data_IF_565806335917
#
_entry.id   IF_565806335917
#
_cell.length_a   1.000
_cell.length_b   1.000
_cell.length_c   1.000
_cell.angle_alpha   90.00
_cell.angle_beta   90.00
_cell.angle_gamma   90.00
#
_symmetry.space_group_name_H-M   'P 1'
#
loop_
_entity.id
_entity.type
_entity.pdbx_description
1 polymer ?
#
# COMPACT_ATOMS: atom_id res chain seq x y z
N UNK A 1 -60.47 12.47 -17.48
CA UNK A 1 -59.32 11.84 -18.38
C UNK A 1 -57.99 11.58 -17.48
N UNK A 2 -57.65 10.35 -17.22
CA UNK A 2 -56.26 9.60 -16.54
C UNK A 2 -55.11 10.53 -17.54
N UNK A 3 -54.52 10.55 -16.41
CA UNK A 3 -52.94 11.27 -17.16
C UNK A 3 -51.99 10.26 -17.80
N UNK A 4 -51.71 10.11 -19.42
CA UNK A 4 -51.05 8.71 -19.99
C UNK A 4 -49.63 8.93 -19.37
N UNK A 5 -49.07 10.10 -18.44
CA UNK A 5 -47.74 10.21 -17.58
C UNK A 5 -47.73 9.08 -16.62
N UNK A 6 -49.17 9.40 -15.85
CA UNK A 6 -48.99 8.94 -14.43
C UNK A 6 -49.11 6.95 -15.03
N UNK A 7 -50.15 6.75 -16.15
CA UNK A 7 -50.07 5.09 -16.51
C UNK A 7 -49.18 4.91 -16.44
N UNK A 8 -48.08 5.79 -17.97
CA UNK A 8 -46.89 4.98 -18.33
C UNK A 8 -45.84 4.36 -16.99
N UNK A 9 -46.30 5.64 -15.66
CA UNK A 9 -45.19 5.50 -14.73
C UNK A 9 -45.94 3.80 -13.80
N UNK A 10 -47.32 4.13 -13.60
CA UNK A 10 -47.77 2.61 -13.27
C UNK A 10 -47.27 1.46 -14.20
N UNK A 11 -47.12 1.54 -15.35
CA UNK A 11 -46.77 0.41 -16.03
C UNK A 11 -45.33 -0.02 -15.47
N UNK A 12 -44.32 1.09 -15.59
CA UNK A 12 -43.10 1.05 -15.57
C UNK A 12 -42.37 0.14 -13.91
N UNK A 13 -42.96 0.24 -13.01
CA UNK A 13 -43.58 0.18 -11.32
C UNK A 13 -43.65 -1.59 -11.33
N UNK A 14 -45.17 -1.82 -12.07
CA UNK A 14 -45.71 -3.04 -12.16
C UNK A 14 -44.74 -4.09 -13.05
N UNK A 15 -44.25 -3.39 -14.23
CA UNK A 15 -43.17 -5.05 -14.92
C UNK A 15 -42.04 -4.35 -13.97
N UNK A 16 -41.22 -3.65 -13.60
CA UNK A 16 -40.25 -3.74 -12.31
C UNK A 16 -40.55 -5.17 -11.43
N UNK A 17 -41.71 -4.54 -10.77
CA UNK A 17 -42.42 -5.46 -9.41
C UNK A 17 -42.56 -7.26 -10.16
N UNK A 18 -42.78 -7.57 -11.34
CA UNK A 18 -42.91 -8.50 -11.94
C UNK A 18 -41.76 -9.15 -12.48
N UNK A 19 -40.81 -8.52 -12.53
CA UNK A 19 -39.41 -9.06 -13.49
C UNK A 19 -39.90 -8.82 -15.02
N UNK A 20 -40.67 -8.20 -15.70
CA UNK A 20 -40.80 -8.93 -16.86
C UNK A 20 -39.82 -7.77 -17.70
N UNK A 21 -38.41 -8.24 -18.25
CA UNK A 21 -37.29 -7.11 -18.78
C UNK A 21 -38.19 -6.98 -20.24
N UNK A 22 -38.89 -7.84 -20.82
CA UNK A 22 -39.07 -7.44 -22.09
C UNK A 22 -39.94 -6.15 -22.41
N UNK A 23 -41.32 -6.10 -21.66
CA UNK A 23 -42.08 -4.99 -21.52
C UNK A 23 -41.64 -3.99 -20.92
N UNK A 24 -40.61 -4.08 -20.18
CA UNK A 24 -39.36 -2.88 -19.21
C UNK A 24 -39.25 -2.22 -20.28
N UNK A 25 -37.97 -3.46 -21.42
CA UNK A 25 -37.20 -2.58 -22.31
C UNK A 25 -38.44 -2.06 -23.43
N UNK A 26 -39.15 -2.56 -23.66
CA UNK A 26 -40.45 -1.42 -24.83
C UNK A 26 -40.68 -0.42 -24.37
N UNK A 27 -40.97 -0.42 -22.92
CA UNK A 27 -41.39 0.87 -22.95
C UNK A 27 -40.94 1.96 -22.31
N UNK A 28 -39.21 1.55 -22.11
CA UNK A 28 -37.94 2.28 -21.97
C UNK A 28 -37.35 2.99 -23.25
N UNK A 29 -37.99 2.18 -24.02
CA UNK A 29 -37.12 2.66 -25.81
C UNK A 29 -37.94 3.84 -25.82
N UNK A 30 -39.60 3.52 -25.73
CA UNK A 30 -40.15 4.66 -25.88
C UNK A 30 -39.98 5.79 -25.02
N UNK A 31 -39.84 5.66 -23.62
CA UNK A 31 -40.34 6.90 -23.02
C UNK A 31 -39.17 6.28 -21.42
N UNK A 32 -37.56 6.88 -21.81
CA UNK A 32 -36.88 7.09 -20.39
C UNK A 32 -36.74 7.98 -19.76
N UNK A 33 -37.42 8.97 -19.71
CA UNK A 33 -37.74 10.11 -19.53
C UNK A 33 -38.62 9.62 -17.67
N UNK A 34 -39.43 8.47 -17.63
CA UNK A 34 -39.99 8.13 -16.59
C UNK A 34 -38.99 7.38 -15.71
N UNK A 35 -37.94 7.18 -15.99
CA UNK A 35 -37.10 5.91 -15.53
C UNK A 35 -37.24 6.29 -13.90
N UNK A 36 -36.74 7.74 -13.43
CA UNK A 36 -36.81 7.88 -11.99
C UNK A 36 -38.01 8.13 -11.30
N UNK A 37 -39.19 8.15 -12.16
CA UNK A 37 -40.15 8.36 -11.15
C UNK A 37 -40.86 8.21 -10.19
N UNK A 38 -41.61 8.07 -9.09
CA UNK A 38 -41.73 7.48 -7.61
C UNK A 38 -43.14 7.34 -7.76
N UNK A 39 -43.53 6.47 -7.17
CA UNK A 39 -44.95 5.97 -6.40
C UNK A 39 -45.27 7.34 -5.63
N UNK A 40 -46.46 7.42 -4.94
CA UNK A 40 -47.27 7.71 -3.98
C UNK A 40 -46.72 7.60 -2.38
N UNK A 41 -45.91 6.47 -2.45
CA UNK A 41 -45.08 6.29 -1.19
C UNK A 41 -43.58 6.23 -1.16
N UNK A 42 -42.88 7.47 -2.82
CA UNK A 42 -41.70 7.43 -2.75
C UNK A 42 -41.01 6.27 -3.29
N UNK A 43 -41.68 4.84 -3.61
CA UNK A 43 -40.96 3.92 -4.05
C UNK A 43 -40.68 4.29 -5.63
N UNK A 44 -39.34 3.79 -6.35
CA UNK A 44 -38.94 4.22 -7.31
C UNK A 44 -39.17 2.59 -7.87
N UNK A 45 -39.07 2.73 -9.65
CA UNK A 45 -38.99 1.16 -10.70
C UNK A 45 -37.57 0.50 -9.86
N UNK A 46 -36.67 0.69 -9.61
CA UNK A 46 -35.77 0.32 -8.77
C UNK A 46 -35.76 -0.40 -7.29
N UNK A 47 -36.52 0.26 -6.58
CA UNK A 47 -36.87 -0.22 -5.38
C UNK A 47 -37.93 -1.57 -5.67
N UNK A 48 -38.81 -1.19 -6.78
CA UNK A 48 -39.67 -2.59 -6.73
C UNK A 48 -38.83 -3.93 -7.08
N UNK A 49 -37.95 -3.55 -8.03
CA UNK A 49 -37.48 -4.58 -8.77
C UNK A 49 -36.31 -5.41 -7.30
N UNK A 50 -35.76 -4.65 -6.48
CA UNK A 50 -34.75 -4.73 -5.78
C UNK A 50 -35.06 -5.46 -4.68
N UNK A 51 -37.05 -5.25 -3.83
CA UNK A 51 -37.92 -5.89 -3.06
C UNK A 51 -37.88 -7.61 -3.97
N UNK A 52 -38.45 -7.59 -4.88
CA UNK A 52 -39.13 -8.62 -5.32
C UNK A 52 -37.65 -9.75 -5.91
N UNK A 53 -36.51 -9.00 -6.37
CA UNK A 53 -35.55 -10.14 -6.28
C UNK A 53 -35.37 -10.31 -7.93
N UNK A 54 -35.86 -9.50 -8.71
CA UNK A 54 -35.63 -9.25 -9.72
C UNK A 54 -33.68 -8.95 -10.56
N UNK A 55 -33.24 -9.54 -10.24
CA UNK A 55 -31.40 -9.28 -10.71
C UNK A 55 -31.39 -8.46 -12.61
N UNK A 56 -31.83 -8.88 -13.28
CA UNK A 56 -32.15 -8.64 -14.49
C UNK A 56 -32.68 -7.11 -14.63
N UNK A 57 -33.82 -7.00 -13.85
CA UNK A 57 -34.45 -5.58 -14.32
C UNK A 57 -33.89 -4.84 -13.66
N UNK A 58 -32.63 -4.88 -12.06
CA UNK A 58 -32.15 -4.11 -11.11
C UNK A 58 -30.81 -3.70 -12.40
N UNK A 59 -30.33 -4.94 -13.27
CA UNK A 59 -29.27 -4.74 -14.00
C UNK A 59 -29.61 -3.88 -14.98
N UNK A 60 -30.56 -3.87 -15.92
CA UNK A 60 -31.02 -3.20 -16.56
C UNK A 60 -31.56 -1.98 -16.73
N UNK A 61 -32.17 -1.56 -15.28
CA UNK A 61 -32.20 -0.29 -14.86
C UNK A 61 -31.16 0.46 -14.57
N UNK A 62 -30.03 -0.17 -13.81
CA UNK A 62 -28.57 0.74 -13.61
C UNK A 62 -28.03 0.99 -15.50
N UNK A 63 -28.03 -0.19 -16.39
CA UNK A 63 -27.43 0.49 -17.59
C UNK A 63 -27.97 1.52 -18.33
N UNK A 64 -29.54 1.50 -17.96
CA UNK A 64 -30.38 2.83 -18.22
C UNK A 64 -30.01 3.76 -17.60
N UNK A 65 -29.27 3.80 -16.58
CA UNK A 65 -28.70 5.49 -15.94
C UNK A 65 -30.08 5.73 -15.14
N UNK A 66 -30.99 4.79 -14.11
CA UNK A 66 -31.35 4.78 -13.19
C UNK A 66 -31.02 5.42 -11.76
N UNK A 67 -31.49 6.40 -11.22
CA UNK A 67 -30.71 7.26 -10.13
C UNK A 67 -31.32 5.79 -8.94
N UNK A 68 -30.36 5.34 -8.69
CA UNK A 68 -30.45 4.58 -6.90
C UNK A 68 -30.56 5.02 -5.53
N UNK A 69 -30.16 6.62 -5.55
CA UNK A 69 -29.86 6.98 -4.84
C UNK A 69 -30.95 7.47 -3.82
N UNK A 70 -32.16 7.49 -4.52
CA UNK A 70 -33.62 7.96 -4.57
C UNK A 70 -33.87 6.88 -3.12
N UNK A 71 -34.84 7.60 -2.41
CA UNK A 71 -35.57 7.65 -0.92
C UNK A 71 -37.06 7.24 -1.22
N UNK A 72 -37.15 6.04 -0.15
CA UNK A 72 -38.55 6.05 0.08
C UNK A 72 -39.33 7.08 1.02
N UNK A 73 -40.79 7.43 1.42
CA UNK A 73 -40.83 7.77 2.79
C UNK A 73 -40.57 7.27 4.17
N UNK A 74 -39.72 6.06 4.08
CA UNK A 74 -39.85 5.46 5.19
C UNK A 74 -37.89 5.70 5.04
N UNK A 75 -37.22 7.01 3.98
CA UNK A 75 -35.58 6.73 3.51
C UNK A 75 -34.76 5.64 3.73
N UNK A 76 -35.07 4.84 2.92
CA UNK A 76 -34.90 3.73 2.24
C UNK A 76 -34.77 3.86 0.76
N UNK A 77 -33.41 3.27 0.39
CA UNK A 77 -32.96 2.84 -0.77
C UNK A 77 -33.15 1.39 -1.45
N UNK A 78 -33.00 1.77 -2.55
CA UNK A 78 -33.22 0.22 -3.31
C UNK A 78 -32.28 -1.03 -2.34
N UNK A 79 -31.10 -0.18 -2.09
CA UNK A 79 -30.03 -1.02 -1.66
C UNK A 79 -30.45 -1.41 -0.07
N UNK A 80 -31.24 -0.67 0.61
CA UNK A 80 -31.82 -1.17 2.30
C UNK A 80 -32.53 -1.98 1.54
N UNK A 81 -33.54 -2.16 0.99
CA UNK A 81 -34.75 -2.91 0.86
C UNK A 81 -34.47 -4.52 0.22
N UNK A 82 -33.35 -4.14 -0.84
CA UNK A 82 -32.66 -5.41 -1.10
C UNK A 82 -31.91 -6.01 -0.21
N UNK A 83 -31.17 -5.60 0.96
CA UNK A 83 -30.66 -6.23 2.45
C UNK A 83 -31.43 -6.66 3.09
N UNK A 84 -32.79 -5.98 3.28
CA UNK A 84 -33.83 -6.29 4.11
C UNK A 84 -34.25 -7.37 3.45
N UNK A 85 -34.67 -7.60 2.49
CA UNK A 85 -35.15 -9.04 1.86
C UNK A 85 -33.81 -10.24 1.33
N UNK A 86 -32.92 -9.90 1.49
CA UNK A 86 -31.76 -10.73 1.33
C UNK A 86 -31.52 -10.77 0.49
N UNK A 87 -31.53 -10.20 -0.82
CA UNK A 87 -31.40 -10.52 -2.26
C UNK A 87 -29.65 -10.49 -2.60
N UNK A 88 -29.12 -11.00 -2.23
CA UNK A 88 -27.41 -11.02 -1.81
C UNK A 88 -26.60 -10.38 -3.34
N UNK A 89 -27.14 -11.05 -4.39
CA UNK A 89 -26.78 -10.77 -5.92
C UNK A 89 -27.31 -9.43 -5.73
N UNK A 90 -28.59 -8.90 -5.88
CA UNK A 90 -28.82 -7.51 -5.78
C UNK A 90 -27.94 -6.43 -5.03
N UNK A 91 -28.19 -7.09 -3.68
CA UNK A 91 -26.87 -6.09 -2.78
C UNK A 91 -25.96 -5.87 -3.52
N UNK A 92 -24.74 -6.62 -3.85
CA UNK A 92 -23.50 -6.39 -4.61
C UNK A 92 -23.84 -5.91 -5.70
N UNK A 93 -24.67 -6.25 -6.47
CA UNK A 93 -24.47 -5.20 -7.69
C UNK A 93 -25.06 -3.44 -7.48
N UNK A 94 -26.13 -3.44 -6.68
CA UNK A 94 -26.26 -2.09 -6.02
C UNK A 94 -25.29 -1.50 -5.34
N UNK A 95 -24.34 -2.03 -4.59
CA UNK A 95 -23.19 -1.76 -3.85
C UNK A 95 -22.26 -1.42 -4.57
N UNK A 96 -21.64 -2.42 -5.50
CA UNK A 96 -20.62 -2.15 -6.83
C UNK A 96 -21.06 -1.20 -7.82
N UNK A 97 -22.06 -1.01 -8.37
CA UNK A 97 -23.01 0.17 -8.69
C UNK A 97 -23.51 1.47 -7.87
N UNK A 98 -21.53 1.22 -7.27
CA UNK A 98 -22.17 3.37 -6.79
C UNK A 98 -21.67 3.50 -8.06
N UNK A 99 -22.39 4.08 -9.10
CA UNK A 99 -22.42 5.23 -10.00
C UNK A 99 -21.94 6.30 -9.46
N UNK A 100 -20.56 6.08 -8.63
CA UNK A 100 -19.62 7.23 -8.50
C UNK A 100 -18.76 7.30 -9.76
N UNK A 101 -19.10 8.28 -10.86
CA UNK A 101 -18.62 8.78 -12.10
C UNK A 101 -16.73 8.43 -11.42
N UNK A 102 -15.95 6.91 -12.19
CA UNK A 102 -14.81 6.47 -11.98
C UNK A 102 -13.87 8.26 -11.76
N UNK A 103 -13.01 8.59 -10.91
CA UNK A 103 -12.52 9.93 -10.90
C UNK A 103 -11.70 9.53 -12.20
N UNK A 104 -11.53 10.58 -12.76
CA UNK A 104 -11.11 10.99 -13.65
C UNK A 104 -9.03 10.40 -13.29
N UNK A 105 -8.32 10.47 -12.60
CA UNK A 105 -7.58 10.07 -12.00
C UNK A 105 -7.35 8.87 -11.39
N UNK A 106 -8.35 8.32 -11.74
CA UNK A 106 -8.38 6.67 -11.15
C UNK A 106 -8.32 5.72 -12.27
N UNK A 107 -7.32 5.57 -13.35
CA UNK A 107 -7.29 5.05 -14.09
C UNK A 107 -8.03 4.00 -13.84
N UNK A 108 -8.19 2.72 -15.08
CA UNK A 108 -8.83 1.13 -15.16
C UNK A 108 -7.86 0.25 -14.91
N UNK A 109 -7.11 0.79 -14.42
CA UNK A 109 -5.62 0.15 -14.27
C UNK A 109 -5.60 -1.31 -13.41
N UNK A 110 -5.70 -2.81 -14.27
CA UNK A 110 -5.19 -3.79 -13.74
C UNK A 110 -3.68 -3.76 -13.75
N UNK A 111 -3.18 -2.13 -13.95
CA UNK A 111 -1.81 -1.95 -14.17
C UNK A 111 -1.30 -2.32 -12.21
N UNK A 112 -0.46 -3.61 -12.29
CA UNK A 112 -0.02 -3.71 -11.14
C UNK A 112 1.23 -2.41 -10.84
N UNK A 113 0.36 -1.55 -10.44
CA UNK A 113 1.55 -0.38 -9.89
C UNK A 113 2.48 -0.74 -8.66
N UNK A 114 3.82 -0.92 -9.05
CA UNK A 114 4.87 -1.09 -7.88
C UNK A 114 4.70 -0.02 -7.16
N UNK A 115 4.41 -0.25 -5.49
CA UNK A 115 5.22 0.47 -4.67
C UNK A 115 6.21 1.64 -4.88
N UNK A 116 6.49 2.64 -4.99
CA UNK A 116 7.77 3.20 -4.89
C UNK A 116 8.67 2.64 -3.92
N UNK A 117 8.39 2.68 -2.59
CA UNK A 117 9.35 2.15 -1.91
C UNK A 117 9.17 0.40 -1.11
N UNK A 118 8.71 -0.04 -2.27
CA UNK A 118 8.72 -1.83 -2.11
C UNK A 118 8.76 -2.34 -3.81
N UNK A 119 9.82 -2.59 -4.27
CA UNK A 119 10.24 -3.09 -5.34
C UNK A 119 10.36 -4.80 -5.16
N UNK A 120 10.03 -5.74 -6.19
CA UNK A 120 10.55 -7.08 -6.61
C UNK A 120 11.68 -7.20 -6.98
N UNK A 121 12.63 -6.06 -7.05
CA UNK A 121 14.21 -6.07 -7.22
C UNK A 121 14.93 -7.40 -6.91
N UNK A 122 14.46 -7.63 -5.47
CA UNK A 122 15.04 -8.22 -5.18
C UNK A 122 13.79 -9.43 -3.69
N UNK A 123 14.37 -10.78 -4.23
CA UNK A 123 13.78 -12.25 -3.66
C UNK A 123 14.85 -12.15 -2.69
N UNK A 124 13.92 -11.68 -1.04
CA UNK A 124 14.06 -11.41 0.11
C UNK A 124 14.77 -13.23 1.16
N UNK A 125 14.71 -13.76 0.16
CA UNK A 125 14.86 -15.04 0.60
C UNK A 125 15.02 -15.75 1.91
N UNK A 126 13.80 -15.35 2.96
CA UNK A 126 13.70 -15.89 3.89
C UNK A 126 14.09 -17.39 4.40
N UNK A 127 14.16 -18.10 3.78
CA UNK A 127 14.72 -19.31 3.64
C UNK A 127 15.92 -19.78 3.60
N UNK A 128 16.73 -18.79 3.18
CA UNK A 128 18.44 -18.83 3.51
C UNK A 128 18.71 -18.18 4.55
N UNK A 129 17.88 -17.35 5.66
CA UNK A 129 18.84 -16.73 6.76
C UNK A 129 19.35 -17.78 7.69
N UNK A 130 18.72 -18.50 8.00
CA UNK A 130 18.99 -19.25 9.10
C UNK A 130 20.29 -20.14 8.36
N UNK A 131 21.02 -19.91 6.63
CA UNK A 131 21.81 -20.92 6.24
C UNK A 131 22.97 -20.15 6.34
N UNK A 132 23.60 -20.29 8.08
CA UNK A 132 25.09 -19.48 7.73
C UNK A 132 25.77 -20.02 6.63
N UNK A 133 26.30 -21.24 6.31
CA UNK A 133 27.25 -21.56 4.95
C UNK A 133 26.86 -20.64 3.79
N UNK A 134 25.57 -20.99 3.58
CA UNK A 134 25.25 -20.15 2.49
C UNK A 134 25.51 -18.36 2.54
N UNK A 135 24.92 -17.86 3.51
CA UNK A 135 25.55 -16.69 3.92
C UNK A 135 26.62 -15.57 3.56
N UNK A 136 27.41 -16.65 4.15
CA UNK A 136 29.19 -16.99 4.15
C UNK A 136 29.34 -17.12 2.89
N UNK A 137 29.49 -17.88 2.33
CA UNK A 137 29.76 -18.14 0.44
C UNK A 137 29.01 -16.68 0.05
N UNK A 138 27.83 -16.39 0.07
CA UNK A 138 27.26 -15.11 -0.44
C UNK A 138 28.08 -14.11 -0.16
N UNK A 139 28.16 -13.97 1.43
CA UNK A 139 29.11 -12.22 1.81
C UNK A 139 30.76 -12.62 1.18
N UNK A 140 31.06 -13.26 0.74
CA UNK A 140 32.67 -13.58 0.24
C UNK A 140 32.66 -13.31 -1.33
N UNK A 141 31.58 -13.67 -2.13
CA UNK A 141 31.00 -13.98 -3.90
C UNK A 141 31.65 -12.73 -4.07
N UNK A 142 32.48 -12.39 -5.19
CA UNK A 142 32.98 -11.29 -5.77
C UNK A 142 31.43 -10.37 -6.58
N UNK A 143 30.55 -11.09 -6.73
CA UNK A 143 29.32 -10.94 -7.23
C UNK A 143 28.57 -9.73 -6.57
N UNK A 144 28.59 -10.65 -5.27
CA UNK A 144 27.64 -9.14 -3.72
C UNK A 144 27.60 -7.98 -4.22
N UNK A 145 26.81 -7.31 -3.99
CA UNK A 145 26.83 -5.90 -4.25
C UNK A 145 26.71 -5.63 -2.62
N UNK A 146 26.85 -4.39 -2.12
CA UNK A 146 27.02 -3.67 -0.79
C UNK A 146 26.76 -2.40 -1.16
N UNK A 147 25.76 -2.01 -0.28
CA UNK A 147 25.90 -0.44 0.14
C UNK A 147 25.82 -0.04 1.55
N UNK A 148 26.53 0.71 1.71
CA UNK A 148 26.78 1.40 2.89
C UNK A 148 25.68 2.46 3.64
N UNK A 149 25.72 2.78 4.94
CA UNK A 149 24.64 3.30 5.54
C UNK A 149 25.86 3.78 6.98
N UNK A 150 25.19 5.31 7.16
CA UNK A 150 26.16 5.66 8.69
C UNK A 150 24.67 6.79 9.09
N UNK A 151 24.23 6.17 10.18
CA UNK A 151 23.09 6.98 10.70
C UNK A 151 21.77 6.89 10.34
N UNK A 152 21.92 5.99 9.47
CA UNK A 152 20.44 5.45 8.38
C UNK A 152 20.10 6.57 7.22
N UNK A 153 21.89 7.02 6.99
CA UNK A 153 21.82 7.67 5.70
C UNK A 153 23.21 7.15 4.87
N UNK A 154 22.53 7.02 3.48
CA UNK A 154 22.59 6.35 2.78
C UNK A 154 24.59 6.16 1.80
N UNK A 155 25.66 5.87 1.23
CA UNK A 155 26.09 6.37 0.83
C UNK A 155 25.95 6.27 -0.92
N UNK A 156 25.63 7.66 -1.47
CA UNK A 156 25.48 8.02 -3.13
C UNK A 156 26.36 8.76 -3.64
N UNK A 157 26.05 8.71 -5.14
CA UNK A 157 26.69 9.42 -5.70
C UNK A 157 25.81 10.55 -6.74
N UNK A 158 26.33 11.25 -7.37
CA UNK A 158 25.76 12.35 -8.44
C UNK A 158 26.43 11.70 -9.60
N UNK A 159 25.31 11.40 -10.25
CA UNK A 159 25.74 11.07 -12.11
C UNK A 159 25.09 12.20 -12.56
N UNK A 160 25.92 12.60 -13.48
CA UNK A 160 26.17 14.42 -14.59
C UNK A 160 26.98 15.01 -14.69
N UNK A 161 27.10 15.18 -15.70
CA UNK A 161 28.24 16.44 -15.88
C UNK A 161 27.87 17.81 -15.80
N UNK A 162 28.58 18.56 -15.03
CA UNK A 162 28.32 19.95 -14.89
C UNK A 162 27.48 20.83 -16.07
N UNK A 163 28.08 20.78 -17.17
CA UNK A 163 27.72 20.88 -19.16
C UNK A 163 26.15 20.50 -19.25
N UNK A 164 25.46 19.33 -18.45
CA UNK A 164 24.25 18.97 -18.97
C UNK A 164 23.26 20.19 -18.17
N UNK A 165 22.37 20.48 -18.85
CA UNK A 165 21.07 21.24 -18.90
C UNK A 165 20.13 19.76 -17.69
N UNK A 166 20.31 18.85 -17.31
CA UNK A 166 19.68 17.91 -16.58
C UNK A 166 20.14 18.29 -15.02
N UNK A 167 19.21 18.00 -14.26
CA UNK A 167 19.58 18.32 -13.14
C UNK A 167 20.48 16.96 -12.39
N UNK A 168 21.55 16.74 -11.94
CA UNK A 168 22.30 15.64 -11.01
C UNK A 168 21.85 15.09 -10.28
N UNK A 169 21.56 13.72 -11.23
CA UNK A 169 20.71 12.47 -10.60
C UNK A 169 21.90 11.98 -9.53
N UNK A 170 21.07 10.87 -8.65
CA UNK A 170 21.44 10.70 -7.46
C UNK A 170 21.08 8.84 -7.53
N UNK A 171 22.42 8.32 -7.47
CA UNK A 171 22.48 7.01 -6.85
C UNK A 171 22.85 6.35 -5.87
N UNK A 172 22.28 5.12 -5.50
CA UNK A 172 23.62 4.40 -4.63
C UNK A 172 24.62 4.17 -4.91
N UNK A 173 25.81 4.04 -3.94
CA UNK A 173 27.00 3.28 -4.50
C UNK A 173 26.87 1.87 -3.96
N UNK A 174 26.96 1.44 -5.34
CA UNK A 174 27.44 -0.23 -5.18
C UNK A 174 28.17 -0.81 -5.51
N UNK A 175 28.89 -1.32 -4.58
CA UNK A 175 30.22 -1.68 -3.92
C UNK A 175 30.66 -3.34 -4.23
N UNK A 176 31.56 -3.41 -4.04
CA UNK A 176 31.72 -5.16 -3.89
C UNK A 176 32.73 -5.67 -3.14
N UNK A 177 32.13 -7.19 -2.86
CA UNK A 177 33.39 -7.68 -1.02
C UNK A 177 34.70 -6.57 -1.17
N UNK A 178 35.68 -7.17 -2.13
CA UNK A 178 36.61 -6.15 -2.41
C UNK A 178 36.95 -4.53 -1.83
N UNK A 179 35.74 -3.96 -2.25
CA UNK A 179 35.55 -2.55 -1.76
C UNK A 179 35.37 -2.81 -0.73
N UNK A 180 34.59 -3.56 0.35
CA UNK A 180 34.33 -3.44 1.80
C UNK A 180 34.73 -4.60 2.94
N UNK A 181 35.71 -5.34 2.51
CA UNK A 181 36.29 -6.61 3.17
C UNK A 181 37.36 -6.11 4.30
N UNK A 182 37.84 -4.96 4.04
CA UNK A 182 38.18 -4.26 5.57
C UNK A 182 37.85 -3.87 6.59
N UNK A 183 36.57 -2.91 6.25
CA UNK A 183 35.35 -2.87 7.35
C UNK A 183 34.70 -4.23 7.51
N UNK A 184 34.72 -5.09 7.00
CA UNK A 184 34.29 -6.55 7.43
C UNK A 184 34.53 -7.05 8.06
N UNK A 185 35.78 -6.65 8.60
CA UNK A 185 37.12 -7.39 9.07
C UNK A 185 37.32 -6.72 10.60
N UNK A 186 35.96 -5.95 10.90
CA UNK A 186 35.83 -5.11 12.16
C UNK A 186 34.44 -5.82 12.57
N UNK A 187 34.24 -7.01 12.87
CA UNK A 187 32.65 -6.62 13.33
C UNK A 187 31.84 -6.40 14.32
N UNK A 188 32.55 -5.80 15.65
CA UNK A 188 32.21 -4.86 16.57
C UNK A 188 32.23 -3.80 16.16
N UNK A 189 32.31 -2.99 15.02
CA UNK A 189 32.48 -1.77 14.52
C UNK A 189 31.14 -1.57 13.23
N UNK A 190 30.81 -2.62 12.63
CA UNK A 190 29.72 -2.62 11.61
C UNK A 190 29.06 -3.81 12.03
N UNK A 191 27.95 -3.36 11.15
CA UNK A 191 26.85 -4.44 11.30
C UNK A 191 26.12 -4.39 10.00
N UNK A 192 26.22 -6.42 9.14
CA UNK A 192 25.30 -6.63 8.33
C UNK A 192 24.23 -7.22 8.27
N UNK A 193 23.35 -6.70 7.11
CA UNK A 193 22.34 -7.28 6.78
C UNK A 193 22.31 -7.65 5.69
N UNK A 194 21.65 -8.92 5.29
CA UNK A 194 21.54 -9.45 4.17
C UNK A 194 19.77 -9.23 3.57
N UNK A 195 19.66 -8.50 2.19
CA UNK A 195 18.74 -8.07 2.19
C UNK A 195 17.89 -9.12 1.00
N UNK A 196 18.45 -9.56 0.21
CA UNK A 196 18.11 -10.39 -0.63
C UNK A 196 19.07 -10.72 -2.15
N UNK A 197 18.44 -11.50 -2.76
CA UNK A 197 19.02 -11.83 -4.24
C UNK A 197 18.41 -11.41 -5.32
N UNK A 198 18.81 -11.06 -6.65
CA UNK A 198 18.35 -10.34 -7.66
C UNK A 198 17.10 -10.99 -8.28
N UNK A 199 16.11 -10.57 -8.66
CA UNK A 199 15.00 -11.66 -8.96
C UNK A 199 15.51 -11.97 -10.34
N UNK A 200 15.43 -12.86 -10.71
CA UNK A 200 15.49 -14.00 -12.55
C UNK A 200 13.96 -13.37 -12.68
N UNK A 201 13.45 -12.61 -13.77
CA UNK A 201 11.66 -12.84 -13.91
C UNK A 201 11.44 -13.72 -14.51
N UNK A 202 11.97 -14.84 -15.02
CA UNK A 202 11.17 -16.16 -15.54
C UNK A 202 11.76 -17.50 -15.30
N UNK A 203 12.01 -17.65 -13.80
CA UNK A 203 11.70 -19.27 -13.41
C UNK A 203 12.16 -19.45 -12.18
N UNK A 204 11.68 -19.77 -10.94
CA UNK A 204 12.28 -20.22 -9.80
C UNK A 204 13.68 -20.95 -9.94
N UNK A 205 14.83 -20.65 -9.83
CA UNK A 205 16.21 -21.04 -10.02
C UNK A 205 16.17 -22.76 -10.01
N UNK A 206 17.09 -23.23 -10.74
CA UNK A 206 17.85 -24.43 -10.53
C UNK A 206 18.36 -24.41 -9.28
N UNK A 207 18.83 -25.50 -8.95
CA UNK A 207 20.02 -25.76 -7.91
C UNK A 207 21.32 -24.81 -8.13
N UNK A 208 21.72 -25.45 -9.33
CA UNK A 208 23.00 -24.78 -10.11
C UNK A 208 22.85 -23.00 -10.25
N UNK A 209 22.07 -22.40 -10.49
CA UNK A 209 21.80 -21.26 -10.65
C UNK A 209 21.57 -20.35 -9.16
N UNK A 210 20.88 -21.48 -8.06
CA UNK A 210 21.23 -20.33 -7.00
C UNK A 210 22.51 -20.00 -6.53
N UNK A 211 23.71 -20.48 -6.86
CA UNK A 211 24.96 -19.82 -6.69
C UNK A 211 25.40 -19.10 -7.41
N UNK A 212 24.80 -18.75 -8.63
CA UNK A 212 25.22 -17.72 -9.19
C UNK A 212 24.21 -16.28 -9.08
N UNK A 213 23.25 -16.68 -8.20
CA UNK A 213 22.24 -15.26 -7.92
C UNK A 213 23.27 -14.06 -7.17
N UNK A 214 23.12 -13.19 -7.39
CA UNK A 214 23.56 -11.30 -7.27
C UNK A 214 23.30 -10.98 -5.82
N UNK A 215 23.75 -11.60 -4.40
CA UNK A 215 23.37 -11.15 -3.01
C UNK A 215 23.84 -9.48 -3.17
N UNK A 216 22.69 -8.84 -2.50
CA UNK A 216 22.65 -7.33 -1.75
C UNK A 216 22.65 -7.62 -0.37
N UNK A 217 23.27 -6.85 0.39
CA UNK A 217 23.70 -6.49 1.78
C UNK A 217 23.54 -5.14 1.83
N UNK A 218 23.63 -4.62 3.41
CA UNK A 218 23.35 -3.42 3.75
C UNK A 218 24.94 -3.02 5.15
N UNK A 219 25.07 -2.86 4.65
CA UNK A 219 26.54 -2.50 5.93
C UNK A 219 26.66 -1.40 6.65
N UNK A 220 26.34 -1.45 7.95
CA UNK A 220 26.35 -0.07 8.36
C UNK A 220 27.31 0.22 9.45
N UNK A 221 28.10 1.28 9.46
CA UNK A 221 29.41 2.04 10.11
C UNK A 221 29.04 2.93 10.33
N UNK A 222 28.02 2.93 11.21
CA UNK A 222 27.40 4.29 12.71
C UNK A 222 28.69 4.41 13.19
N UNK A 223 29.26 3.45 13.60
CA UNK A 223 30.44 3.56 14.65
C UNK A 223 31.97 3.95 14.01
N UNK A 224 32.16 4.18 12.71
CA UNK A 224 33.57 4.87 11.50
C UNK A 224 33.29 5.60 11.32
N UNK A 225 34.34 6.50 11.13
CA UNK A 225 34.54 7.89 10.73
C UNK A 225 33.95 7.76 9.26
N UNK A 226 33.04 8.92 9.02
CA UNK A 226 32.21 8.83 7.37
C UNK A 226 33.91 9.16 6.28
N UNK A 227 34.34 10.18 6.78
CA UNK A 227 35.61 10.52 6.23
C UNK A 227 36.57 9.90 5.90
N UNK A 228 36.67 8.78 6.12
CA UNK A 228 37.17 7.70 5.42
C UNK A 228 36.57 7.03 3.70
N UNK A 229 35.02 6.74 4.28
CA UNK A 229 34.67 6.46 2.74
C UNK A 229 34.57 7.60 1.67
N UNK A 230 34.63 8.76 2.14
CA UNK A 230 34.22 9.54 1.58
C UNK A 230 35.20 10.17 0.34
N UNK A 231 36.65 9.57 1.34
CA UNK A 231 38.31 9.74 0.57
C UNK A 231 38.01 8.14 0.05
N UNK A 232 37.92 7.03 -0.11
CA UNK A 232 38.15 6.24 -0.57
C UNK A 232 37.25 5.81 -1.89
N UNK A 233 35.85 6.12 -1.84
CA UNK A 233 34.94 6.25 -2.63
C UNK A 233 34.85 7.76 -3.45
N UNK A 234 35.68 8.06 -4.35
CA UNK A 234 35.79 9.40 -4.79
C UNK A 234 34.10 9.70 -5.20
N UNK A 235 33.85 10.86 -5.17
CA UNK A 235 32.53 11.14 -5.38
C UNK A 235 31.24 10.79 -4.91
N UNK A 236 31.81 10.29 -4.05
CA UNK A 236 30.73 9.16 -3.11
C UNK A 236 30.19 10.27 -1.56
N UNK A 237 28.39 10.18 -1.13
CA UNK A 237 28.80 10.94 0.39
C UNK A 237 28.17 10.28 1.05
N UNK A 238 27.94 10.66 2.12
CA UNK A 238 26.55 10.26 3.04
C UNK A 238 25.45 11.02 2.78
N UNK A 239 24.36 10.47 2.51
CA UNK A 239 23.38 11.71 2.13
C UNK A 239 22.23 12.22 3.16
N UNK A 240 22.74 13.69 3.57
CA UNK A 240 22.04 14.18 4.87
C UNK A 240 21.55 15.57 4.78
N UNK A 241 20.20 15.71 4.99
CA UNK A 241 18.84 14.94 5.56
C UNK A 241 19.03 13.67 4.35
N UNK A 242 18.59 12.43 4.51
CA UNK A 242 18.18 11.44 3.28
C UNK A 242 16.89 12.05 2.69
N UNK A 243 15.71 12.78 3.64
CA UNK A 243 14.50 13.54 2.63
C UNK A 243 14.60 15.06 2.58
N UNK A 244 14.27 15.02 1.48
CA UNK A 244 13.50 14.67 0.67
C UNK A 244 14.09 13.90 -0.45
N UNK A 245 15.63 14.20 -0.34
CA UNK A 245 16.80 13.91 -1.71
C UNK A 245 16.33 12.36 -2.22
N UNK A 246 16.23 11.19 -1.35
CA UNK A 246 15.55 9.73 -1.76
C UNK A 246 14.63 9.87 -2.59
N UNK A 247 13.56 10.44 -2.86
CA UNK A 247 12.30 10.76 -3.34
C UNK A 247 12.93 10.72 -5.25
N UNK A 248 14.05 10.82 -5.42
CA UNK A 248 14.69 11.28 -7.20
C UNK A 248 15.61 9.76 -7.10
N UNK A 249 15.49 8.87 -6.32
CA UNK A 249 16.04 7.18 -6.47
C UNK A 249 14.94 6.81 -8.14
N UNK A 250 15.65 6.46 -8.66
CA UNK A 250 14.97 4.96 -8.98
C UNK A 250 14.28 3.98 -8.20
N UNK A 251 12.92 3.89 -8.54
CA UNK A 251 12.30 2.72 -7.90
C UNK A 251 12.51 1.42 -7.19
N UNK A 252 13.35 0.73 -8.25
CA UNK A 252 13.90 -0.31 -7.80
C UNK A 252 15.17 -0.06 -6.54
N UNK A 253 16.12 0.88 -6.27
CA UNK A 253 17.22 1.57 -5.30
C UNK A 253 16.38 2.04 -4.17
N UNK A 254 15.32 2.67 -4.60
CA UNK A 254 14.20 3.06 -3.21
C UNK A 254 13.39 2.05 -2.61
N UNK A 255 13.16 0.82 -3.25
CA UNK A 255 12.82 -0.35 -2.54
C UNK A 255 13.79 -0.68 -1.28
N UNK A 256 14.98 -1.27 -2.31
CA UNK A 256 16.12 -1.40 -1.36
C UNK A 256 16.41 -0.90 -0.28
N UNK A 257 16.63 0.65 -0.45
CA UNK A 257 16.72 1.25 0.47
C UNK A 257 16.18 1.18 1.38
N UNK A 258 14.56 1.15 1.70
CA UNK A 258 13.39 1.52 2.53
C UNK A 258 13.62 0.65 3.31
N UNK A 259 13.79 -1.20 2.58
CA UNK A 259 14.03 -2.42 3.36
C UNK A 259 15.47 -2.10 4.34
N UNK A 260 16.49 -1.67 3.62
CA UNK A 260 18.10 -1.73 4.56
C UNK A 260 17.43 -0.75 5.56
N UNK A 261 16.98 0.56 5.41
CA UNK A 261 16.86 1.30 6.49
C UNK A 261 15.98 1.24 7.12
N UNK A 262 14.86 0.13 7.47
CA UNK A 262 13.93 -0.33 8.09
C UNK A 262 14.40 -1.19 9.04
N UNK A 263 15.28 -2.46 8.65
CA UNK A 263 15.70 -2.82 9.40
C UNK A 263 16.49 -2.41 9.82
N UNK A 264 17.89 -1.43 10.03
CA UNK A 264 18.84 -0.74 10.61
C UNK A 264 17.71 0.20 11.68
N UNK A 265 16.95 0.50 11.56
CA UNK A 265 16.34 1.21 12.54
C UNK A 265 15.40 0.58 13.38
N UNK A 266 15.43 -0.88 13.11
CA UNK A 266 14.96 -1.54 13.98
C UNK A 266 15.97 -1.88 15.39
N UNK A 267 17.64 -2.53 14.26
CA UNK A 267 18.68 -2.58 14.92
C UNK A 267 18.44 -1.79 16.58
N UNK A 268 18.94 -0.67 15.66
CA UNK A 268 19.36 0.89 16.61
C UNK A 268 18.01 1.00 17.92
N UNK A 269 16.83 0.13 17.48
CA UNK A 269 15.71 0.18 19.00
C UNK A 269 16.03 -0.64 19.54
N UNK A 270 16.89 -1.71 19.19
CA UNK A 270 16.38 -3.34 19.94
C UNK A 270 18.30 -3.69 20.25
N UNK A 271 19.02 -2.61 20.98
CA UNK A 271 19.95 -3.16 21.11
C UNK A 271 20.77 -4.00 22.69
N UNK A 272 19.26 -3.82 22.76
CA UNK A 272 19.07 -4.74 24.78
C UNK A 272 17.54 -5.75 24.51
N UNK A 273 18.39 -6.94 25.05
CA UNK A 273 17.01 -7.16 25.30
C UNK A 273 15.28 -6.82 26.50
N UNK A 274 14.62 -6.62 25.50
CA UNK A 274 13.07 -6.04 26.57
C UNK A 274 13.17 -6.90 27.46
N UNK A 275 13.52 -7.77 27.53
CA UNK A 275 13.28 -9.28 28.90
C UNK A 275 14.07 -8.85 29.97
N UNK A 276 15.51 -9.15 30.19
CA UNK A 276 16.21 -9.03 31.04
C UNK A 276 17.37 -7.82 30.92
N UNK A 277 17.18 -6.75 29.64
CA UNK A 277 18.18 -5.24 29.70
C UNK A 277 19.83 -6.19 29.05
N UNK A 278 20.46 -7.29 29.19
CA UNK A 278 21.23 -7.95 28.41
C UNK A 278 21.35 -8.01 26.76
N UNK A 279 22.63 -7.28 26.62
CA UNK A 279 23.08 -6.95 25.15
C UNK A 279 22.37 -8.29 24.29
N UNK A 280 21.68 -7.67 23.16
CA UNK A 280 21.68 -8.61 21.64
C UNK A 280 22.41 -8.80 21.01
N UNK A 281 22.38 -10.03 20.08
CA UNK A 281 23.43 -10.32 18.90
C UNK A 281 22.48 -10.31 17.77
N UNK A 282 23.20 -9.67 16.70
CA UNK A 282 22.20 -9.98 15.33
C UNK A 282 22.03 -11.74 14.76
N UNK A 283 20.99 -11.98 14.40
CA UNK A 283 21.16 -13.30 13.71
C UNK A 283 20.30 -13.21 12.41
N UNK A 284 20.31 -14.08 11.54
CA UNK A 284 19.41 -14.48 10.77
C UNK A 284 19.45 -13.87 9.76
N UNK A 285 20.84 -13.13 9.16
CA UNK A 285 21.20 -12.40 7.97
C UNK A 285 20.74 -11.11 8.49
N UNK A 286 20.72 -10.48 9.95
CA UNK A 286 19.87 -9.36 10.37
C UNK A 286 18.47 -9.11 10.91
N UNK A 287 18.09 -10.29 10.66
CA UNK A 287 16.64 -10.05 11.25
C UNK A 287 15.95 -10.67 12.41
N UNK A 288 17.17 -11.12 13.07
CA UNK A 288 16.52 -11.53 14.56
C UNK A 288 17.79 -11.33 15.61
N UNK A 289 16.95 -10.42 16.45
CA UNK A 289 17.66 -10.38 17.39
C UNK A 289 17.31 -11.16 19.10
N UNK A 290 19.42 -11.90 19.39
CA UNK A 290 19.08 -12.39 20.73
C UNK A 290 19.90 -11.82 21.62
N UNK A 291 19.44 -12.65 22.60
CA UNK A 291 19.85 -12.17 24.00
C UNK A 291 20.91 -12.80 24.46
N UNK A 292 22.20 -12.48 24.91
CA UNK A 292 23.23 -12.80 25.14
C UNK A 292 23.42 -13.91 26.63
N UNK A 293 22.34 -13.17 27.56
CA UNK A 293 22.34 -13.66 28.65
C UNK A 293 21.86 -14.72 28.74
N UNK A 294 22.70 -15.69 29.45
CA UNK A 294 21.99 -17.23 29.42
C UNK A 294 21.00 -17.30 30.64
N UNK A 295 19.90 -18.56 30.31
CA UNK A 295 18.94 -18.43 31.17
C UNK A 295 18.10 -17.18 31.11
N UNK A 296 18.34 -16.35 30.21
CA UNK A 296 17.05 -15.08 30.21
C UNK A 296 15.74 -15.93 29.07
N UNK A 297 14.57 -15.79 29.74
CA UNK A 297 13.22 -16.03 29.57
C UNK A 297 13.27 -15.89 28.00
N UNK A 298 13.39 -14.89 27.25
CA UNK A 298 13.19 -14.95 25.99
C UNK A 298 13.89 -15.45 24.99
N UNK A 299 14.88 -16.65 25.35
CA UNK A 299 15.75 -17.96 25.01
C UNK A 299 14.92 -18.88 24.81
N UNK A 300 13.48 -18.97 25.71
CA UNK A 300 12.60 -19.92 25.48
C UNK A 300 11.51 -20.36 24.49
N UNK A 301 11.45 -19.65 23.11
CA UNK A 301 10.46 -19.00 22.42
C UNK A 301 10.30 -17.94 21.59
N UNK A 302 9.89 -18.18 20.27
CA UNK A 302 9.60 -16.89 19.64
C UNK A 302 9.03 -16.16 20.41
N UNK A 303 8.11 -15.69 20.93
CA UNK A 303 7.21 -14.79 22.22
C UNK A 303 8.10 -13.50 22.43
N UNK A 304 9.23 -14.46 23.00
CA UNK A 304 10.29 -13.77 23.73
C UNK A 304 11.47 -13.31 23.32
N UNK A 305 11.27 -13.86 21.30
CA UNK A 305 12.87 -13.35 20.56
C UNK A 305 12.23 -12.00 20.04
N UNK A 306 13.11 -11.01 19.77
CA UNK A 306 13.01 -9.89 18.74
C UNK A 306 13.12 -9.96 17.72
N UNK A 307 11.85 -9.54 16.63
CA UNK A 307 11.79 -9.18 15.06
C UNK A 307 11.69 -8.15 14.77
N UNK A 308 11.93 -8.00 13.32
CA UNK A 308 11.13 -6.61 12.42
C UNK A 308 10.20 -6.41 13.02
N UNK A 309 9.48 -5.44 13.25
CA UNK A 309 7.83 -5.30 13.20
C UNK A 309 7.33 -4.61 11.82
N UNK A 310 6.11 -5.08 11.82
CA UNK A 310 5.22 -4.50 10.69
C UNK A 310 3.88 -4.08 11.18
N UNK A 311 3.38 -2.98 11.57
CA UNK A 311 2.30 -1.54 11.95
C UNK A 311 1.36 -1.95 10.72
N UNK A 312 0.59 -2.25 10.72
CA UNK A 312 -0.15 -2.21 9.18
C UNK A 312 -0.58 -0.39 9.26
N UNK A 313 -1.00 0.03 8.30
CA UNK A 313 -1.78 1.66 8.27
C UNK A 313 -2.52 1.32 7.18
N UNK A 314 -3.03 1.99 7.21
CA UNK A 314 -4.20 2.37 5.97
C UNK A 314 -4.12 4.03 5.65
N UNK A 315 -3.82 4.42 4.48
CA UNK A 315 -4.17 5.44 3.81
C UNK A 315 -5.85 5.44 3.07
N UNK A 316 -6.64 6.90 2.95
CA UNK A 316 -7.61 7.08 2.48
C UNK A 316 -7.55 8.03 1.71
N UNK A 317 -8.09 7.63 0.57
CA UNK A 317 -8.78 8.59 -0.49
C UNK A 317 -9.63 8.68 -0.61
N UNK A 318 -10.27 10.45 -0.09
CA UNK A 318 -11.94 10.42 0.35
C UNK A 318 -12.01 11.44 -1.80
N UNK A 319 -12.89 11.06 -2.22
CA UNK A 319 -13.13 11.43 -3.45
C UNK A 319 -14.76 12.29 -2.95
N UNK A 320 -14.24 13.27 -3.79
CA UNK A 320 -15.80 13.81 -4.36
C UNK A 320 -16.74 13.81 -4.91
N UNK A 321 -18.03 13.56 -4.76
CA UNK A 321 -19.01 12.88 -5.56
C UNK A 321 -18.88 13.20 -6.48
N UNK A 322 -18.18 14.55 -7.39
CA UNK A 322 -18.19 14.96 -8.51
C UNK A 322 -17.04 14.15 -9.58
N UNK A 323 -16.29 13.48 -8.78
CA UNK A 323 -15.08 12.94 -9.56
C UNK A 323 -14.06 13.18 -9.39
N UNK A 324 -13.90 14.62 -9.75
CA UNK A 324 -12.83 15.53 -9.79
C UNK A 324 -12.40 16.27 -8.65
N UNK A 325 -12.45 15.81 -7.52
CA UNK A 325 -11.76 16.15 -6.50
C UNK A 325 -11.74 15.44 -5.40
N UNK A 326 -10.41 15.42 -5.12
CA UNK A 326 -9.85 14.42 -3.55
C UNK A 326 -9.90 15.75 -2.31
N UNK A 327 -9.81 14.84 -1.33
CA UNK A 327 -9.59 15.66 0.32
C UNK A 327 -7.78 15.08 0.33
N UNK A 328 -7.25 16.28 0.44
CA UNK A 328 -5.98 15.78 1.01
C UNK A 328 -5.33 16.88 2.05
N UNK A 329 -4.29 16.56 2.88
CA UNK A 329 -4.30 16.99 3.91
C UNK A 329 -2.97 17.61 4.21
N UNK A 330 -2.19 18.38 4.93
CA UNK A 330 -1.02 19.14 4.78
C UNK A 330 -0.63 19.06 6.38
N UNK A 331 0.46 18.71 6.69
CA UNK A 331 1.01 18.99 8.19
C UNK A 331 1.88 19.79 8.42
N UNK A 332 2.53 20.52 9.37
CA UNK A 332 2.98 21.77 9.17
C UNK A 332 4.47 21.15 9.54
N UNK A 333 5.09 20.07 9.24
CA UNK A 333 6.10 19.15 9.04
C UNK A 333 6.41 18.91 7.92
N UNK A 334 5.68 19.11 7.10
CA UNK A 334 5.49 18.90 5.58
C UNK A 334 6.50 19.78 4.35
N UNK A 335 7.25 19.65 3.45
CA UNK A 335 7.48 20.81 2.61
C UNK A 335 6.31 21.30 2.19
N UNK A 336 6.94 22.51 2.08
CA UNK A 336 6.08 23.73 1.18
C UNK A 336 5.75 22.75 -0.26
N UNK A 337 4.16 22.74 -0.47
CA UNK A 337 3.56 22.28 -1.55
C UNK A 337 2.62 20.62 -1.12
N UNK A 338 3.43 19.84 -0.25
CA UNK A 338 3.57 18.71 -0.15
C UNK A 338 2.08 18.75 0.72
N UNK A 339 1.12 18.12 -0.15
CA UNK A 339 -0.04 17.22 0.67
C UNK A 339 -0.45 15.87 0.47
N UNK A 340 -0.95 14.66 1.40
CA UNK A 340 -0.97 13.26 1.52
C UNK A 340 -2.66 13.26 1.74
N UNK A 341 -2.97 11.87 1.54
CA UNK A 341 -3.96 11.47 1.75
C UNK A 341 -4.29 11.41 3.31
N UNK A 342 -5.36 11.21 4.25
CA UNK A 342 -5.73 10.93 5.02
C UNK A 342 -5.07 9.01 5.65
N UNK A 343 -3.97 9.04 6.63
CA UNK A 343 -3.07 7.90 7.01
C UNK A 343 -3.53 7.59 9.02
N UNK A 344 -3.58 6.66 8.62
CA UNK A 344 -3.63 5.92 9.95
C UNK A 344 -2.82 4.68 10.46
N UNK A 345 -2.54 3.91 11.75
CA UNK A 345 -2.62 2.91 12.24
C UNK A 345 -3.45 2.10 11.97
N UNK A 346 -3.58 0.47 12.07
CA UNK A 346 -4.77 0.29 12.35
C UNK A 346 -4.62 -0.35 13.75
N UNK A 347 -5.56 -0.01 14.74
CA UNK A 347 -5.63 -0.70 16.10
C UNK A 347 -6.11 -1.94 16.11
N UNK A 348 -5.76 -2.85 16.75
CA UNK A 348 -5.99 -4.03 16.61
C UNK A 348 -7.11 -5.07 17.44
N UNK A 349 -8.22 -4.18 16.84
CA UNK A 349 -9.60 -4.39 17.61
C UNK A 349 -10.30 -5.27 16.96
N UNK A 350 -10.28 -6.69 17.14
CA UNK A 350 -11.23 -7.47 16.60
C UNK A 350 -12.77 -7.07 16.50
N UNK A 351 -13.76 -6.38 17.35
CA UNK A 351 -15.23 -6.10 17.00
C UNK A 351 -14.84 -4.87 15.94
N UNK A 352 -14.09 -3.96 15.53
CA UNK A 352 -14.12 -3.36 14.63
C UNK A 352 -13.81 -3.75 13.29
N UNK A 353 -13.23 -5.05 12.99
CA UNK A 353 -12.83 -5.26 11.96
C UNK A 353 -13.01 -7.10 11.77
N UNK A 354 -14.50 -7.48 12.01
CA UNK A 354 -15.00 -8.81 11.44
C UNK A 354 -15.05 -9.57 10.56
N UNK A 355 -15.20 -8.79 9.58
CA UNK A 355 -14.97 -9.09 8.17
C UNK A 355 -13.61 -8.83 7.19
N UNK A 356 -12.71 -8.97 7.99
CA UNK A 356 -11.34 -7.68 7.34
C UNK A 356 -11.79 -6.60 6.33
N UNK A 357 -12.98 -6.07 6.13
CA UNK A 357 -13.10 -4.99 5.88
C UNK A 357 -13.11 -4.03 6.50
N UNK A 358 -11.84 -3.54 6.01
CA UNK A 358 -11.69 -1.73 6.48
C UNK A 358 -12.68 -1.02 5.99
N UNK A 359 -13.75 -1.01 7.05
CA UNK A 359 -15.04 0.16 6.79
C UNK A 359 -15.43 0.97 7.61
N UNK A 360 -14.60 1.30 8.81
CA UNK A 360 -15.02 2.75 9.14
C UNK A 360 -13.90 3.14 10.06
N UNK A 361 -13.70 4.20 9.91
CA UNK A 361 -13.18 5.48 10.32
C UNK A 361 -14.17 6.21 10.92
N UNK A 362 -14.79 6.01 12.58
CA UNK A 362 -15.65 7.01 12.86
C UNK A 362 -15.74 8.76 12.70
N UNK A 363 -16.03 9.21 12.16
CA UNK A 363 -16.18 10.79 12.32
C UNK A 363 -16.25 11.72 12.65
N UNK A 364 -15.42 11.32 14.60
CA UNK A 364 -14.90 11.97 15.42
C UNK A 364 -13.52 12.40 15.45
N UNK A 365 -12.66 12.09 14.64
CA UNK A 365 -11.15 12.18 15.06
C UNK A 365 -11.05 13.16 13.67
N UNK A 366 -11.69 13.26 12.85
CA UNK A 366 -11.60 14.48 11.65
C UNK A 366 -11.40 15.88 12.10
N UNK A 367 -11.56 16.47 12.97
CA UNK A 367 -11.94 17.69 13.20
C UNK A 367 -10.86 19.25 13.72
N UNK A 368 -9.97 18.15 14.33
CA UNK A 368 -8.60 18.93 15.14
C UNK A 368 -7.49 19.51 14.12
N UNK A 369 -7.08 18.35 13.76
CA UNK A 369 -5.66 18.76 12.90
C UNK A 369 -5.26 18.72 11.53
N UNK A 370 -6.29 19.01 10.71
CA UNK A 370 -6.32 18.97 9.29
C UNK A 370 -6.89 20.22 8.76
N UNK A 371 -5.78 21.18 8.11
CA UNK A 371 -6.61 22.46 6.74
C UNK A 371 -7.08 21.60 5.84
N UNK A 372 -8.42 21.72 5.21
CA UNK A 372 -8.70 21.08 4.15
C UNK A 372 -8.74 22.06 3.13
N UNK A 373 -7.87 21.72 1.64
CA UNK A 373 -7.78 22.32 0.60
C UNK A 373 -8.24 21.56 -0.53
N UNK A 374 -9.44 22.78 -1.09
CA UNK A 374 -9.65 21.98 -2.34
C UNK A 374 -8.83 22.47 -3.42
N UNK A 375 -8.37 21.34 -4.37
CA UNK A 375 -7.70 21.36 -5.64
C UNK A 375 -8.77 21.52 -6.66
N UNK A 376 -8.78 22.67 -7.23
CA UNK A 376 -9.41 22.39 -8.86
C UNK A 376 -8.23 21.87 -9.63
N UNK A 377 -8.27 21.64 -10.32
CA UNK A 377 -7.18 20.93 -11.88
C UNK A 377 -7.75 22.19 -12.95
#
# INVERSE_FOLDING_TARGET
MQNPRKEMVAQLHNFCALGDTTKLFALLSHSSSIINETAENGWSALMYAARNGHFDVVKMLLEKGCDKTLVNKSRQTALDIAKFWGHKHIVNLLSSARGGVKPHFLTDAEEEHENYFSSTFLDRRSDKRTDINWLKSKHTDTSSVYIIFSNLCPLVSLIGTKDSAQEPEIKLCRLQHDDVKEFLSKPDEVSLIFLGVETQLNNPPSAEQEDRLVAWFALNVENLSTDQFERKFEGCYFLQPPMPALLQLVSTEAGILAQARSVLAWHNRYKFCPTCGGKTIIEEGGYKQTCVMEGCPSLKGIHNTSYPRVDPVVIMLIVHPDGNHCLLGRQKRFPPGMFSCLAGFIEPDPRKYPDHKVTQFTRQEETRHYKVYRYCT
#
